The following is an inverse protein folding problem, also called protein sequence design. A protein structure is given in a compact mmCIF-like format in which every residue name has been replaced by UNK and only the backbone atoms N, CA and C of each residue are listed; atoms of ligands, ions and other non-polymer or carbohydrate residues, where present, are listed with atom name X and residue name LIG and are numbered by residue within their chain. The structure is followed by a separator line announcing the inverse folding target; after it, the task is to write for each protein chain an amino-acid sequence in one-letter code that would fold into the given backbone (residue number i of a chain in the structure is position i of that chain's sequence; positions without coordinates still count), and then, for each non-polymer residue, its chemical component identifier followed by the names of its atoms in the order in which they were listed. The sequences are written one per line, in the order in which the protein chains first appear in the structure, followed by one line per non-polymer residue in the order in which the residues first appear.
data_IF_184378250026
#
_entry.id   IF_184378250026
#
_cell.length_a   1.000
_cell.length_b   1.000
_cell.length_c   1.000
_cell.angle_alpha   90.00
_cell.angle_beta   90.00
_cell.angle_gamma   90.00
#
_symmetry.space_group_name_H-M   'P 1'
#
loop_
_entity.id
_entity.type
_entity.pdbx_description
1 polymer ?
#
# COMPACT_ATOMS: atom_id res chain seq x y z
N UNK A 1 3.37 4.93 -6.70
CA UNK A 1 1.86 4.77 -7.25
C UNK A 1 2.19 5.48 -9.10
N UNK A 2 2.31 6.74 -8.77
CA UNK A 2 3.23 7.44 -10.23
C UNK A 2 3.84 6.25 -11.16
N UNK A 3 5.08 5.87 -10.66
CA UNK A 3 5.96 5.42 -10.99
C UNK A 3 6.13 4.42 -11.36
N UNK A 4 4.86 3.43 -11.27
CA UNK A 4 4.54 2.15 -11.37
C UNK A 4 3.41 2.57 -12.75
N UNK A 5 2.65 3.22 -12.35
CA UNK A 5 1.77 3.81 -13.99
C UNK A 5 2.40 4.15 -15.37
N UNK A 6 3.82 4.58 -14.89
CA UNK A 6 4.31 5.03 -16.14
C UNK A 6 5.24 4.10 -16.53
N UNK A 7 5.46 2.96 -15.89
CA UNK A 7 6.27 1.47 -16.21
C UNK A 7 5.13 0.66 -17.05
N UNK A 8 3.66 1.02 -16.88
CA UNK A 8 2.79 0.12 -17.03
C UNK A 8 2.43 0.59 -18.54
N UNK A 9 2.02 2.03 -18.71
CA UNK A 9 2.29 2.56 -20.13
C UNK A 9 3.01 2.38 -20.64
N UNK A 10 4.70 2.63 -20.28
CA UNK A 10 5.64 2.41 -21.43
C UNK A 10 6.25 0.72 -21.84
N UNK A 11 6.19 0.14 -20.43
CA UNK A 11 6.86 -1.14 -20.94
C UNK A 11 5.83 -2.44 -20.34
N UNK A 12 4.47 -1.65 -20.32
CA UNK A 12 2.99 -3.04 -20.13
C UNK A 12 3.16 -3.72 -19.17
N UNK A 13 1.91 -3.79 -18.53
CA UNK A 13 1.67 -4.82 -16.74
C UNK A 13 2.63 -5.47 -16.62
N UNK A 14 3.16 -6.42 -17.37
CA UNK A 14 4.02 -7.98 -17.43
C UNK A 14 5.69 -7.38 -16.71
N UNK A 15 6.04 -6.15 -17.25
CA UNK A 15 7.13 -5.67 -16.73
C UNK A 15 7.22 -4.59 -15.90
N UNK A 16 5.60 -3.92 -15.27
CA UNK A 16 5.89 -3.42 -14.20
C UNK A 16 5.12 -4.03 -13.11
N UNK A 17 4.74 -5.68 -13.19
CA UNK A 17 4.68 -6.48 -11.97
C UNK A 17 5.15 -6.19 -10.56
N UNK A 18 6.60 -5.90 -10.40
CA UNK A 18 7.21 -5.60 -9.29
C UNK A 18 7.25 -4.11 -8.85
N UNK A 19 6.79 -3.09 -9.30
CA UNK A 19 6.70 -1.86 -9.41
C UNK A 19 5.10 -1.65 -8.82
N UNK A 20 4.24 -2.32 -9.70
CA UNK A 20 2.89 -2.46 -8.85
C UNK A 20 2.98 -2.89 -7.32
N UNK A 21 3.79 -4.08 -7.22
CA UNK A 21 3.51 -4.75 -6.00
C UNK A 21 4.18 -3.91 -5.08
N UNK A 22 5.36 -2.89 -4.88
CA UNK A 22 5.76 -2.17 -4.42
C UNK A 22 4.54 -1.28 -3.73
N UNK A 23 3.84 -0.32 -4.56
CA UNK A 23 2.90 0.18 -4.85
C UNK A 23 1.86 -0.10 -3.73
N UNK A 24 1.44 -1.77 -4.25
CA UNK A 24 0.24 -2.10 -3.30
C UNK A 24 0.57 -2.62 -1.82
N UNK A 25 1.83 -2.57 -1.16
CA UNK A 25 2.34 -2.51 0.22
C UNK A 25 2.74 -1.40 0.36
N UNK A 26 3.24 -0.21 0.00
CA UNK A 26 4.21 0.60 0.48
C UNK A 26 2.46 1.85 0.77
N UNK A 27 1.33 1.77 0.01
CA UNK A 27 0.43 2.93 -0.12
C UNK A 27 -0.58 2.73 0.85
N UNK A 28 -1.12 1.89 1.14
CA UNK A 28 -1.99 1.26 2.34
C UNK A 28 -1.42 1.50 3.47
N UNK A 29 0.27 1.14 4.07
CA UNK A 29 1.21 1.42 5.02
C UNK A 29 1.27 3.14 5.46
N UNK A 30 1.94 3.67 4.59
CA UNK A 30 1.81 5.45 4.41
C UNK A 30 0.46 5.73 4.89
N UNK A 31 -0.87 5.47 3.96
CA UNK A 31 -2.01 5.99 4.98
C UNK A 31 -2.81 5.62 6.01
N UNK A 32 -2.21 4.25 6.60
CA UNK A 32 -2.69 4.02 7.98
C UNK A 32 -2.33 4.69 9.01
N UNK A 33 -0.61 4.93 9.09
CA UNK A 33 -0.15 5.70 9.68
C UNK A 33 -0.09 7.49 9.94
N UNK A 34 -0.58 8.23 8.39
CA UNK A 34 -0.99 8.98 8.52
C UNK A 34 -2.59 9.34 9.15
N UNK A 35 -3.32 7.97 8.67
CA UNK A 35 -4.43 8.62 9.52
C UNK A 35 -4.88 7.67 11.34
N UNK A 36 -3.75 7.00 11.39
CA UNK A 36 -3.89 6.67 12.82
C UNK A 36 -2.81 8.39 13.81
N UNK A 37 -2.03 9.13 12.93
CA UNK A 37 -1.88 10.07 13.56
C UNK A 37 -2.73 10.92 13.82
N UNK A 38 -3.65 11.56 12.79
CA UNK A 38 -4.57 12.32 12.60
C UNK A 38 -5.84 12.11 13.46
N UNK A 39 -6.18 10.47 13.85
CA UNK A 39 -7.23 10.03 14.81
C UNK A 39 -6.58 10.49 15.86
N UNK A 40 -5.26 10.34 16.43
CA UNK A 40 -4.45 10.68 17.85
C UNK A 40 -4.29 12.32 17.99
N UNK A 41 -4.52 13.23 16.85
CA UNK A 41 -4.41 14.74 16.97
C UNK A 41 -6.24 15.26 17.03
N UNK A 42 -7.38 14.07 16.65
CA UNK A 42 -8.75 14.40 16.98
C UNK A 42 -9.07 14.03 18.20
N UNK A 43 -8.21 13.11 19.04
CA UNK A 43 -8.91 12.05 20.39
C UNK A 43 -9.97 11.66 20.39
N UNK A 44 -10.89 11.64 20.98
CA UNK A 44 -12.30 11.27 21.14
C UNK A 44 -13.54 10.91 19.80
N UNK A 45 -12.50 12.32 19.27
CA UNK A 45 -13.42 12.97 18.08
C UNK A 45 -12.69 11.61 16.95
N UNK A 46 -11.82 11.20 16.46
CA UNK A 46 -11.13 10.46 16.01
C UNK A 46 -11.81 9.40 15.97
N UNK A 47 -12.06 8.31 16.77
CA UNK A 47 -12.83 7.44 17.11
C UNK A 47 -14.17 7.66 16.78
N UNK A 48 -15.02 8.93 16.88
CA UNK A 48 -16.17 8.69 17.04
C UNK A 48 -16.81 8.72 15.58
N UNK A 49 -17.98 8.92 15.33
CA UNK A 49 -18.60 9.50 13.84
C UNK A 49 -19.01 11.05 13.63
N UNK A 50 -18.19 11.73 14.00
CA UNK A 50 -18.05 13.14 14.14
C UNK A 50 -17.15 13.53 12.46
N UNK A 51 -16.04 12.28 13.08
CA UNK A 51 -15.18 12.39 11.64
C UNK A 51 -14.93 11.14 10.99
N UNK A 52 -14.38 11.07 9.84
CA UNK A 52 -14.78 10.06 9.03
C UNK A 52 -13.54 9.33 8.82
N UNK A 53 -12.49 9.92 10.05
CA UNK A 53 -10.88 8.86 10.23
C UNK A 53 -11.21 7.46 10.39
N UNK A 54 -12.09 6.67 11.27
CA UNK A 54 -12.31 5.65 11.89
C UNK A 54 -12.29 4.49 10.86
N UNK A 55 -13.47 5.45 10.02
CA UNK A 55 -13.93 4.85 8.94
C UNK A 55 -12.90 4.47 7.46
N UNK A 56 -11.59 5.71 7.62
CA UNK A 56 -11.37 5.44 6.68
C UNK A 56 -9.77 4.77 7.17
N UNK A 57 -9.31 4.67 8.46
CA UNK A 57 -8.61 3.63 8.75
C UNK A 57 -9.40 2.35 8.65
N UNK A 58 -10.14 2.37 8.83
CA UNK A 58 -10.62 -0.10 8.83
C UNK A 58 -10.57 0.04 6.91
N UNK A 59 -10.83 0.97 6.39
CA UNK A 59 -11.10 0.66 4.99
C UNK A 59 -9.61 0.68 4.58
N UNK A 60 -9.09 2.10 4.88
CA UNK A 60 -7.25 1.35 4.38
C UNK A 60 -6.61 0.29 5.25
N UNK A 61 -6.70 -0.39 6.32
CA UNK A 61 -6.25 -1.51 6.88
C UNK A 61 -7.28 -2.46 5.91
N UNK A 62 -8.33 -2.61 5.25
CA UNK A 62 -8.49 -3.85 4.64
C UNK A 62 -7.89 -4.09 3.21
N UNK A 63 -7.52 -2.56 2.56
CA UNK A 63 -6.52 -2.77 1.71
C UNK A 63 -4.92 -3.59 1.70
N UNK A 64 -4.28 -3.66 3.04
CA UNK A 64 -3.17 -4.37 3.08
C UNK A 64 -3.92 -6.39 3.29
N UNK A 65 -5.12 -6.57 2.92
CA UNK A 65 -5.70 -8.13 2.71
C UNK A 65 -6.30 -8.22 0.93
N UNK A 66 -7.08 -7.09 0.90
CA UNK A 66 -7.80 -7.11 -0.24
C UNK A 66 -6.32 -7.09 -1.39
N UNK A 67 -6.97 -7.56 -2.84
CA UNK A 67 -5.71 -7.95 -3.71
C UNK A 67 -4.68 -8.41 -3.56
N UNK A 68 -4.32 -9.12 -2.73
CA UNK A 68 -3.35 -10.00 -1.71
C UNK A 68 -2.79 -9.24 -0.14
N UNK A 69 -2.61 -10.00 0.54
CA UNK A 69 -1.62 -9.67 1.70
C UNK A 69 -0.65 -8.90 1.39
N UNK A 70 0.25 -8.06 2.21
CA UNK A 70 1.50 -7.21 1.92
C UNK A 70 2.54 -8.57 2.26
N UNK A 71 2.61 -9.70 3.04
CA UNK A 71 3.41 -10.31 2.75
C UNK A 71 3.51 -11.42 1.13
N UNK A 72 2.74 -11.47 0.88
CA UNK A 72 2.65 -12.34 -0.80
C UNK A 72 2.93 -11.24 -1.76
N UNK A 73 2.72 -10.01 -2.00
CA UNK A 73 3.61 -8.90 -2.02
C UNK A 73 5.38 -8.87 -1.53
N UNK A 74 5.55 -8.65 -0.82
CA UNK A 74 7.01 -8.50 -0.19
C UNK A 74 7.84 -9.84 -0.60
N UNK A 75 7.18 -11.07 -0.64
CA UNK A 75 7.61 -12.26 -1.05
C UNK A 75 8.18 -12.48 -2.43
N UNK A 76 7.16 -11.68 -3.13
CA UNK A 76 7.18 -11.71 -4.81
C UNK A 76 8.25 -10.84 -4.87
N UNK A 77 8.28 -9.74 -4.32
CA UNK A 77 9.34 -8.32 -4.83
C UNK A 77 10.82 -8.90 -4.14
N UNK A 78 11.09 -9.67 -3.34
CA UNK A 78 12.15 -10.39 -3.15
C UNK A 78 12.39 -11.56 -3.51
N UNK A 79 11.98 -12.55 -4.33
CA UNK A 79 12.05 -13.13 -5.13
C UNK A 79 12.53 -12.49 -6.69
N UNK A 80 11.94 -11.34 -7.15
CA UNK A 80 12.48 -10.91 -8.65
C UNK A 80 13.57 -9.96 -7.99
N UNK A 81 13.89 -8.95 -6.95
CA UNK A 81 15.20 -8.72 -7.03
C UNK A 81 16.21 -9.58 -6.19
N UNK A 82 16.25 -10.75 -5.57
CA UNK A 82 17.46 -11.44 -5.91
C UNK A 82 17.41 -12.17 -6.98
N UNK A 83 16.78 -12.67 -7.86
CA UNK A 83 16.68 -12.96 -8.97
C UNK A 83 18.01 -11.83 -9.95
N UNK A 84 17.32 -10.61 -9.78
CA UNK A 84 18.44 -9.63 -10.61
C UNK A 84 20.07 -9.88 -9.53
N UNK A 85 20.04 -9.38 -8.84
CA UNK A 85 21.27 -9.51 -7.61
C UNK A 85 22.01 -10.87 -7.99
N UNK A 86 21.17 -11.87 -8.23
CA UNK A 86 22.50 -12.90 -8.90
C UNK A 86 22.77 -13.11 -10.39
N UNK A 87 22.31 -12.22 -11.15
CA UNK A 87 23.12 -11.98 -12.69
C UNK A 87 24.41 -10.61 -12.24
#
# INVERSE_FOLDING_TARGET
VLSAANMIDHNGNKAARNAVAMAKVAAPRATLQVLDQAIQVHGAGGVCQDFLLAAFYAGARTLRIADGPDEVHLRDIARIELKKARL
#
